data_IF_077151802120
#
_entry.id   IF_077151802120
#
_cell.length_a   1.000
_cell.length_b   1.000
_cell.length_c   1.000
_cell.angle_alpha   90.00
_cell.angle_beta   90.00
_cell.angle_gamma   90.00
#
_symmetry.space_group_name_H-M   'P 1'
#
loop_
_entity.id
_entity.type
_entity.pdbx_description
1 polymer ?
#
# COMPACT_ATOMS: atom_id res chain seq x y z
N UNK A 1 -13.62 13.05 -4.94
CA UNK A 1 -12.90 14.44 -4.27
C UNK A 1 -13.02 13.41 -2.85
N UNK A 2 -11.74 13.41 -2.29
CA UNK A 2 -11.94 13.05 -1.30
C UNK A 2 -12.35 13.33 0.43
N UNK A 3 -13.85 12.94 0.56
CA UNK A 3 -14.32 13.71 2.31
C UNK A 3 -13.43 13.79 3.56
N UNK A 4 -12.24 13.41 3.55
CA UNK A 4 -11.02 13.05 4.80
C UNK A 4 -11.41 11.71 5.68
N UNK A 5 -11.25 12.03 6.96
CA UNK A 5 -11.58 11.04 7.92
C UNK A 5 -12.80 11.59 8.41
N UNK A 6 -13.35 10.16 8.89
CA UNK A 6 -14.87 10.07 9.17
C UNK A 6 -15.47 9.06 10.07
N UNK A 7 -15.95 9.83 10.63
CA UNK A 7 -16.53 8.59 11.86
C UNK A 7 -17.43 7.84 11.89
N UNK A 8 -17.04 6.52 11.85
CA UNK A 8 -18.04 4.99 11.74
C UNK A 8 -18.10 4.49 13.20
N UNK A 9 -19.69 4.27 13.07
CA UNK A 9 -19.88 3.22 14.07
C UNK A 9 -20.73 2.10 13.66
N UNK A 10 -19.53 1.26 14.09
CA UNK A 10 -19.94 0.24 13.35
C UNK A 10 -21.49 -0.53 14.38
N UNK A 11 -22.23 -0.80 13.50
CA UNK A 11 -23.61 -1.86 13.78
C UNK A 11 -23.12 -2.90 14.88
N UNK A 12 -23.68 -3.26 16.21
CA UNK A 12 -23.54 -3.87 17.08
C UNK A 12 -24.79 -5.03 17.06
N UNK A 13 -24.92 -5.87 16.61
CA UNK A 13 -25.97 -7.21 16.23
C UNK A 13 -25.46 -8.37 16.82
N UNK A 14 -26.41 -8.38 17.77
CA UNK A 14 -26.92 -9.50 18.98
C UNK A 14 -27.70 -10.83 18.03
N UNK A 15 -28.06 -12.14 18.60
CA UNK A 15 -28.92 -12.95 18.21
C UNK A 15 -28.98 -13.44 16.80
N UNK A 16 -27.52 -13.50 15.93
CA UNK A 16 -27.58 -14.24 14.60
C UNK A 16 -26.73 -15.49 15.04
N UNK A 17 -27.57 -16.27 13.62
CA UNK A 17 -27.03 -17.89 13.99
C UNK A 17 -25.67 -17.91 13.25
N UNK A 18 -25.43 -16.47 12.50
CA UNK A 18 -24.07 -16.56 11.22
C UNK A 18 -23.51 -15.30 12.03
N UNK A 19 -21.86 -15.34 11.77
CA UNK A 19 -21.20 -13.69 12.62
C UNK A 19 -21.38 -12.53 11.48
N UNK A 20 -21.93 -12.08 11.78
CA UNK A 20 -22.55 -10.35 11.10
C UNK A 20 -20.69 -9.65 10.80
N UNK A 21 -20.84 -10.30 9.36
CA UNK A 21 -19.62 -9.30 8.51
C UNK A 21 -20.18 -8.32 7.75
N UNK A 22 -19.05 -7.36 8.11
CA UNK A 22 -19.83 -5.55 6.99
C UNK A 22 -19.12 -5.84 5.59
N UNK A 23 -19.62 -6.32 4.24
CA UNK A 23 -19.14 -6.43 3.23
C UNK A 23 -18.72 -5.26 2.71
N UNK A 24 -19.33 -3.53 3.25
CA UNK A 24 -19.08 -2.55 2.61
C UNK A 24 -17.58 -1.69 3.51
N UNK A 25 -17.68 -2.25 4.71
CA UNK A 25 -16.36 -2.02 5.95
C UNK A 25 -15.96 -3.00 6.31
N UNK A 26 -14.77 -3.71 5.72
CA UNK A 26 -14.35 -5.24 6.19
C UNK A 26 -13.36 -4.83 7.64
N UNK A 27 -13.32 -6.04 8.26
CA UNK A 27 -12.62 -5.85 9.58
C UNK A 27 -11.32 -5.20 9.52
N UNK A 28 -11.14 -4.52 10.84
CA UNK A 28 -10.04 -3.25 10.62
C UNK A 28 -9.46 -2.71 9.42
N UNK A 29 -10.51 -2.64 8.13
CA UNK A 29 -10.00 -1.48 7.12
C UNK A 29 -10.56 -0.48 7.53
N UNK A 30 -9.34 0.84 7.64
CA UNK A 30 -9.49 1.87 8.08
C UNK A 30 -9.17 3.11 7.14
N UNK A 31 -8.74 2.44 5.98
CA UNK A 31 -8.33 3.31 5.35
C UNK A 31 -8.49 2.67 3.79
N UNK A 32 -8.51 3.74 2.54
CA UNK A 32 -9.00 2.96 1.16
C UNK A 32 -7.90 3.17 0.11
N UNK A 33 -8.22 2.43 -0.67
CA UNK A 33 -6.39 1.85 -1.40
C UNK A 33 -6.29 2.97 -2.16
N UNK A 34 -6.75 4.07 -2.54
CA UNK A 34 -5.98 4.95 -3.78
C UNK A 34 -5.46 6.15 -2.13
N UNK A 35 -5.68 5.68 -1.09
CA UNK A 35 -4.67 6.27 0.20
C UNK A 35 -3.11 5.86 0.16
N UNK A 36 -3.57 4.38 0.19
CA UNK A 36 -2.37 3.41 0.25
C UNK A 36 -1.76 3.63 -1.23
N UNK A 37 -2.35 3.79 -2.48
CA UNK A 37 -1.40 3.48 -3.76
C UNK A 37 -0.94 4.99 -3.69
N UNK A 38 -1.71 6.57 -3.50
CA UNK A 38 -1.01 7.49 -3.00
C UNK A 38 0.71 8.20 -2.58
N UNK A 39 0.80 6.97 -1.43
CA UNK A 39 1.87 6.67 -0.73
C UNK A 39 3.17 6.14 -1.81
N UNK A 40 3.09 5.14 -2.27
CA UNK A 40 4.47 5.52 -3.53
C UNK A 40 4.49 6.66 -4.17
N UNK A 41 3.48 6.99 -4.59
CA UNK A 41 3.83 7.72 -5.55
C UNK A 41 4.62 9.68 -4.86
N UNK A 42 4.50 9.25 -3.73
CA UNK A 42 4.65 10.96 -3.39
C UNK A 42 6.42 10.20 -2.50
N UNK A 43 6.61 8.90 -2.31
CA UNK A 43 8.13 8.78 -2.21
C UNK A 43 9.06 9.16 -3.80
N UNK A 44 8.07 8.83 -4.80
CA UNK A 44 9.25 9.17 -6.09
C UNK A 44 9.02 10.37 -6.19
N UNK A 45 8.37 11.21 -5.87
CA UNK A 45 8.09 12.86 -5.66
C UNK A 45 8.95 12.83 -4.53
N UNK A 46 10.06 12.67 -4.14
CA UNK A 46 10.85 12.88 -3.03
C UNK A 46 10.36 13.09 -1.80
N UNK A 47 9.43 12.86 -1.35
CA UNK A 47 8.52 12.78 0.14
C UNK A 47 9.69 12.23 0.96
N UNK A 48 10.12 12.79 2.08
CA UNK A 48 10.81 11.81 2.90
C UNK A 48 9.65 11.31 3.76
N UNK A 49 9.72 10.09 5.12
CA UNK A 49 8.77 9.29 5.62
C UNK A 49 8.57 9.91 6.63
N UNK A 50 8.88 11.32 7.49
CA UNK A 50 8.64 11.96 8.65
C UNK A 50 7.85 13.09 7.76
N UNK A 51 7.96 13.45 6.63
CA UNK A 51 6.62 14.63 5.87
C UNK A 51 5.46 14.09 5.51
N UNK A 52 4.88 13.16 5.67
CA UNK A 52 3.85 12.40 4.97
C UNK A 52 2.81 12.54 6.11
N UNK A 53 2.78 12.50 7.39
CA UNK A 53 1.97 13.10 7.95
C UNK A 53 1.45 14.61 7.72
N UNK A 54 2.28 15.51 7.61
CA UNK A 54 2.06 16.53 7.01
C UNK A 54 1.62 16.90 5.36
N UNK A 55 2.00 16.11 4.77
CA UNK A 55 1.62 16.32 3.55
C UNK A 55 -0.09 15.75 3.47
N UNK A 56 -0.31 14.71 3.84
CA UNK A 56 -1.05 14.16 3.86
C UNK A 56 -2.46 14.50 4.95
N UNK A 57 -2.29 15.56 6.00
CA UNK A 57 -3.22 16.05 7.10
C UNK A 57 -3.86 17.12 6.13
N UNK A 58 -3.50 17.97 4.64
CA UNK A 58 -3.57 18.62 3.59
C UNK A 58 -5.00 18.36 3.09
N UNK A 59 -4.76 16.92 2.83
CA UNK A 59 -5.52 15.74 2.12
C UNK A 59 -6.52 15.51 2.69
N UNK A 60 -6.41 14.70 4.18
CA UNK A 60 -6.70 14.01 4.93
C UNK A 60 -7.65 14.56 6.40
N UNK A 61 -7.94 15.73 6.11
CA UNK A 61 -7.91 16.78 7.13
C UNK A 61 -7.25 15.94 8.60
N UNK A 62 -7.33 16.38 9.91
CA UNK A 62 -7.05 16.39 10.87
C UNK A 62 -7.05 14.54 11.94
N UNK A 63 -7.03 13.76 11.21
CA UNK A 63 -7.26 12.51 11.16
C UNK A 63 -6.61 11.50 10.53
N UNK A 64 -5.64 11.42 9.74
CA UNK A 64 -4.70 10.67 8.84
C UNK A 64 -4.07 9.72 9.51
N UNK A 65 -4.67 8.71 9.42
CA UNK A 65 -4.07 7.37 10.67
C UNK A 65 -2.91 7.00 9.99
N UNK A 66 -1.73 7.39 9.42
CA UNK A 66 -0.63 6.82 9.12
C UNK A 66 0.02 6.79 9.99
N UNK A 67 0.23 6.14 10.73
CA UNK A 67 1.22 5.15 11.83
C UNK A 67 2.61 4.85 10.87
N UNK A 68 3.74 5.59 11.63
CA UNK A 68 5.25 5.33 10.99
C UNK A 68 5.61 3.45 10.50
N UNK A 69 4.27 2.63 11.56
CA UNK A 69 4.76 1.88 11.93
C UNK A 69 3.94 1.17 10.16
N UNK A 70 3.29 1.66 9.63
CA UNK A 70 2.32 1.04 8.16
C UNK A 70 2.82 1.36 7.65
N UNK A 71 4.13 2.88 7.41
CA UNK A 71 4.75 2.86 6.60
C UNK A 71 5.76 2.16 6.13
N UNK A 72 6.80 1.81 7.72
CA UNK A 72 7.56 1.03 7.33
C UNK A 72 7.08 -0.70 7.08
N UNK A 73 5.73 -1.10 7.60
CA UNK A 73 5.47 -2.07 6.61
C UNK A 73 5.41 -2.26 5.16
N UNK A 74 4.94 -0.85 4.29
CA UNK A 74 4.56 -0.77 3.15
C UNK A 74 6.10 -0.92 2.40
N UNK A 75 7.01 -0.37 2.95
CA UNK A 75 8.59 -0.07 2.55
C UNK A 75 9.14 -1.33 2.59
N UNK A 76 8.58 -2.70 3.43
CA UNK A 76 9.09 -3.80 4.04
C UNK A 76 8.46 -4.53 2.48
N UNK A 77 6.99 -4.85 2.31
CA UNK A 77 6.76 -4.85 0.95
C UNK A 77 7.49 -5.08 -0.44
N UNK A 78 7.44 -3.55 -0.49
CA UNK A 78 8.23 -3.22 -1.87
C UNK A 78 9.14 -3.42 -1.86
N UNK A 79 10.16 -3.49 -0.89
CA UNK A 79 11.88 -3.71 -0.85
C UNK A 79 11.77 -5.74 -1.22
N UNK A 80 10.77 -6.30 -0.59
CA UNK A 80 10.30 -7.53 -1.25
C UNK A 80 10.24 -7.79 -2.91
N UNK A 81 8.97 -6.81 -3.14
CA UNK A 81 9.05 -6.85 -4.58
C UNK A 81 10.10 -6.44 -5.59
N UNK A 82 10.63 -5.23 -5.12
CA UNK A 82 11.86 -4.75 -5.85
C UNK A 82 12.55 -5.89 -5.98
N UNK A 83 13.10 -6.55 -4.79
CA UNK A 83 14.21 -7.97 -5.05
C UNK A 83 13.78 -8.89 -5.76
N UNK A 84 12.57 -9.23 -6.01
CA UNK A 84 11.69 -10.27 -6.82
C UNK A 84 11.47 -10.02 -8.07
N UNK A 85 11.40 -8.64 -8.46
CA UNK A 85 11.41 -8.10 -9.63
C UNK A 85 13.19 -7.65 -10.54
N UNK A 86 14.23 -7.67 -9.65
CA UNK A 86 15.35 -7.69 -10.00
C UNK A 86 15.80 -9.00 -9.81
N UNK A 87 15.66 -10.06 -9.71
CA UNK A 87 15.96 -11.60 -9.78
C UNK A 87 15.35 -12.27 -10.70
N UNK A 88 13.57 -11.66 -11.34
CA UNK A 88 13.26 -11.79 -12.11
C UNK A 88 14.03 -11.32 -13.83
N UNK A 89 14.09 -10.32 -13.52
CA UNK A 89 15.29 -9.38 -15.05
C UNK A 89 16.82 -10.43 -14.89
N UNK A 90 17.21 -10.50 -13.96
CA UNK A 90 18.61 -11.30 -14.15
C UNK A 90 18.52 -12.59 -14.64
N UNK A 91 16.78 -13.21 -14.82
CA UNK A 91 16.65 -14.25 -15.49
C UNK A 91 16.56 -13.86 -16.84
N UNK A 92 16.16 -12.84 -16.76
CA UNK A 92 15.54 -12.61 -18.62
C UNK A 92 16.54 -12.38 -19.05
N UNK A 93 18.19 -11.97 -18.39
CA UNK A 93 19.24 -11.00 -18.85
C UNK A 93 20.11 -12.49 -19.12
N UNK A 94 20.26 -13.52 -19.08
CA UNK A 94 20.97 -15.06 -19.07
C UNK A 94 21.39 -15.39 -20.77
N UNK A 95 22.41 -15.44 -21.48
CA UNK A 95 23.08 -15.04 -22.82
C UNK A 95 22.84 -15.27 -24.03
N UNK A 96 21.74 -14.59 -24.65
CA UNK A 96 21.68 -14.72 -26.12
C UNK A 96 22.90 -13.85 -27.18
N UNK A 97 24.31 -14.56 -26.64
CA UNK A 97 25.58 -14.25 -27.65
C UNK A 97 26.33 -15.72 -27.56
N UNK A 98 26.38 -16.56 -29.08
CA UNK A 98 27.16 -17.26 -29.19
C UNK A 98 26.34 -19.09 -29.77
N UNK A 99 25.63 -19.31 -30.42
CA UNK A 99 25.73 -20.21 -30.85
C UNK A 99 25.28 -19.77 -32.41
N UNK A 100 25.77 -18.81 -33.48
CA UNK A 100 25.65 -19.05 -35.06
C UNK A 100 26.89 -18.99 -35.37
N UNK A 101 27.91 -20.11 -35.83
CA UNK A 101 29.05 -19.79 -36.22
C UNK A 101 30.09 -21.26 -35.81
N UNK A 102 29.91 -22.23 -36.91
CA UNK A 102 30.49 -23.63 -37.72
C UNK A 102 29.61 -24.30 -37.73
N UNK A 103 29.50 -24.41 -39.31
CA UNK A 103 29.74 -25.69 -39.75
C UNK A 103 29.28 -25.13 -41.35
#
# INVERSE_FOLDING_TARGET
>A
MSLGTIEIRRPRVRNLDERFESMVLPLFKRQTEEVRDLVPELYLHGLASGDFELALRGLLREGAPLSASWLQRLKEKWQGEYEQWKSDQKKRTGPTFGQMGSM
#
